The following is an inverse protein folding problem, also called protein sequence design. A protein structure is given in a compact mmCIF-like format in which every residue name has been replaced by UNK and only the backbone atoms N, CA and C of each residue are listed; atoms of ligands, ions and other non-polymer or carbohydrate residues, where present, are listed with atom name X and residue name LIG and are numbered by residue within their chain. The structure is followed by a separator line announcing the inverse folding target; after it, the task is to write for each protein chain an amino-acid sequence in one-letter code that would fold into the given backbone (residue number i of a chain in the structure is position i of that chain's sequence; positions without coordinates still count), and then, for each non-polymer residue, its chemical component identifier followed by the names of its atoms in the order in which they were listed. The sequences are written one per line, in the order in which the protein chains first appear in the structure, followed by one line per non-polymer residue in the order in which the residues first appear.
data_IF_354253623873
#
_entry.id   IF_354253623873
#
_cell.length_a   1.000
_cell.length_b   1.000
_cell.length_c   1.000
_cell.angle_alpha   90.00
_cell.angle_beta   90.00
_cell.angle_gamma   90.00
#
_symmetry.space_group_name_H-M   'P 1'
#
loop_
_entity.id
_entity.type
_entity.pdbx_description
1 polymer ?
#
# COMPACT_ATOMS: atom_id res chain seq x y z
N UNK A 1 1.70 19.82 3.90
CA UNK A 1 0.35 18.81 3.95
C UNK A 1 0.92 17.51 3.86
N UNK A 2 0.04 17.15 4.88
CA UNK A 2 0.11 15.29 5.29
C UNK A 2 -1.13 14.89 4.21
N UNK A 3 -0.97 14.10 3.25
CA UNK A 3 -1.67 13.44 2.39
C UNK A 3 -2.12 12.03 3.13
N UNK A 4 -3.65 11.41 3.37
CA UNK A 4 -3.86 10.44 3.92
C UNK A 4 -2.80 9.11 3.36
N UNK A 5 -3.22 8.11 3.87
CA UNK A 5 -2.61 6.66 3.12
C UNK A 5 -3.54 6.50 2.13
N UNK A 6 -4.17 6.62 2.40
CA UNK A 6 -5.44 6.28 0.53
C UNK A 6 -4.64 7.48 -0.62
N UNK A 7 -4.79 8.53 -0.26
CA UNK A 7 -4.29 9.26 -1.24
C UNK A 7 -2.74 9.11 -1.49
N UNK A 8 -1.72 8.46 -0.61
CA UNK A 8 -0.58 8.54 -0.99
C UNK A 8 -0.33 7.43 -1.96
N UNK A 9 -1.36 6.31 -1.81
CA UNK A 9 -1.25 4.74 -3.29
C UNK A 9 -2.19 6.08 -4.29
N UNK A 10 -2.61 6.83 -4.13
CA UNK A 10 -2.80 7.32 -5.29
C UNK A 10 -1.99 8.24 -5.87
N UNK A 11 -1.10 8.27 -5.09
CA UNK A 11 -0.56 9.73 -5.53
C UNK A 11 0.84 8.84 -6.67
N UNK A 12 1.20 7.49 -5.81
CA UNK A 12 1.88 6.67 -6.38
C UNK A 12 1.62 6.12 -7.63
N UNK A 13 0.62 5.70 -7.31
CA UNK A 13 -0.29 5.34 -8.89
C UNK A 13 -0.73 6.03 -10.21
N UNK A 14 -0.36 7.49 -9.60
CA UNK A 14 -0.34 8.12 -10.44
C UNK A 14 -1.48 8.67 -11.32
N UNK A 15 -2.68 8.36 -10.03
CA UNK A 15 -4.30 8.61 -10.29
C UNK A 15 -4.77 10.10 -10.08
N UNK A 16 -3.64 11.06 -10.23
CA UNK A 16 -4.19 12.38 -10.07
C UNK A 16 -3.75 13.02 -10.82
N UNK A 17 -4.56 14.38 -10.83
CA UNK A 17 -3.89 15.72 -12.18
C UNK A 17 -3.61 16.96 -10.99
N UNK A 18 -3.04 17.92 -11.56
CA UNK A 18 -2.87 19.37 -10.88
C UNK A 18 -3.93 19.85 -11.51
N UNK A 19 -4.48 20.73 -10.67
CA UNK A 19 -5.77 22.30 -11.59
C UNK A 19 -5.02 23.65 -10.71
N UNK A 20 -4.82 24.03 -11.42
CA UNK A 20 -4.76 25.45 -11.31
C UNK A 20 -5.88 26.48 -12.16
N UNK A 21 -7.04 26.28 -12.39
CA UNK A 21 -7.65 26.90 -13.15
C UNK A 21 -8.04 28.11 -11.93
N UNK A 22 -8.09 27.99 -10.36
CA UNK A 22 -8.41 29.05 -9.95
C UNK A 22 -7.22 30.00 -9.38
N UNK A 23 -6.09 29.74 -10.23
CA UNK A 23 -5.18 30.35 -9.72
C UNK A 23 -4.58 29.51 -8.44
N UNK A 24 -5.00 28.60 -7.97
CA UNK A 24 -4.74 28.27 -6.48
C UNK A 24 -4.10 26.62 -7.70
N UNK A 25 -2.93 26.42 -6.87
CA UNK A 25 -2.53 25.11 -7.37
C UNK A 25 -3.13 23.73 -6.50
N UNK A 26 -4.09 23.11 -7.37
CA UNK A 26 -4.13 21.70 -5.98
C UNK A 26 -4.40 20.71 -6.38
N UNK A 27 -4.46 19.75 -6.04
CA UNK A 27 -4.17 18.05 -6.33
C UNK A 27 -5.47 17.65 -6.12
N UNK A 28 -5.77 16.91 -7.76
CA UNK A 28 -7.02 16.27 -7.69
C UNK A 28 -6.71 14.78 -8.23
N UNK A 29 -7.56 13.97 -7.34
CA UNK A 29 -7.64 12.68 -7.53
C UNK A 29 -8.43 12.03 -8.48
N UNK A 30 -7.91 11.33 -9.68
CA UNK A 30 -8.58 10.81 -10.61
C UNK A 30 -9.14 9.44 -10.23
N UNK A 31 -9.82 8.45 -11.32
CA UNK A 31 -9.75 7.30 -11.18
C UNK A 31 -10.79 6.80 -10.25
N UNK A 32 -12.04 7.49 -9.98
CA UNK A 32 -12.38 7.31 -8.45
C UNK A 32 -13.19 5.93 -8.94
N UNK A 33 -13.29 5.29 -9.76
CA UNK A 33 -14.46 3.36 -10.09
C UNK A 33 -12.91 2.77 -10.05
N UNK A 34 -11.50 2.94 -9.57
CA UNK A 34 -10.87 2.56 -8.86
C UNK A 34 -10.84 2.28 -6.75
N UNK A 35 -11.39 3.62 -6.78
CA UNK A 35 -11.01 3.57 -4.70
C UNK A 35 -11.70 2.30 -4.19
N UNK A 36 -13.10 1.97 -4.97
CA UNK A 36 -13.19 0.60 -3.57
C UNK A 36 -12.17 -0.58 -3.93
N UNK A 37 -11.20 -0.60 -4.85
CA UNK A 37 -10.40 -1.39 -5.43
C UNK A 37 -9.07 -1.15 -4.34
N UNK A 38 -8.63 -0.09 -4.58
CA UNK A 38 -7.21 0.32 -3.60
C UNK A 38 -7.81 0.06 -2.09
N UNK A 39 -9.22 0.89 -1.71
CA UNK A 39 -9.17 0.71 0.06
C UNK A 39 -8.81 -0.79 0.43
N UNK A 40 -9.57 -1.54 -0.38
CA UNK A 40 -9.43 -3.03 -0.16
C UNK A 40 -8.34 -3.54 -0.16
N UNK A 41 -7.43 -3.11 -1.17
CA UNK A 41 -6.36 -3.56 -1.02
C UNK A 41 -4.93 -3.12 0.20
N UNK A 42 -5.46 -1.82 0.61
CA UNK A 42 -4.75 -1.25 1.90
C UNK A 42 -5.15 -2.01 3.14
N UNK A 43 -6.78 -2.06 3.26
CA UNK A 43 -7.13 -2.94 4.33
C UNK A 43 -6.74 -4.59 4.61
N UNK A 44 -6.27 -5.29 3.31
CA UNK A 44 -5.66 -6.59 2.96
C UNK A 44 -4.33 -6.43 3.61
N UNK A 45 -3.30 -5.22 3.24
CA UNK A 45 -1.72 -4.97 3.52
C UNK A 45 -1.94 -4.85 5.03
N UNK A 46 -3.10 -3.89 5.15
CA UNK A 46 -2.72 -3.86 6.53
C UNK A 46 -2.90 -4.63 7.72
N UNK A 47 -4.03 -6.03 7.34
CA UNK A 47 -4.72 -6.85 8.13
C UNK A 47 -3.16 -7.48 8.43
N UNK A 48 -2.78 -7.85 6.59
CA UNK A 48 -0.88 -8.65 7.12
C UNK A 48 -0.14 -8.21 7.70
N UNK A 49 -0.03 -6.87 7.88
CA UNK A 49 1.15 -6.05 8.88
C UNK A 49 0.66 -6.83 10.27
N UNK A 50 -0.53 -6.75 10.87
CA UNK A 50 -1.11 -7.00 11.92
C UNK A 50 -0.84 -8.30 12.16
N UNK A 51 -1.06 -8.89 11.32
CA UNK A 51 -1.22 -10.57 11.66
C UNK A 51 0.72 -10.92 11.89
N UNK A 52 1.33 -10.23 10.90
CA UNK A 52 2.89 -10.43 11.44
C UNK A 52 3.19 -9.80 12.59
N UNK A 53 2.91 -8.30 12.83
CA UNK A 53 3.16 -7.85 14.11
C UNK A 53 2.80 -8.97 15.34
N UNK A 54 1.72 -9.68 15.30
CA UNK A 54 1.61 -10.70 16.58
C UNK A 54 1.62 -10.43 17.70
N UNK A 55 0.55 -8.58 17.48
CA UNK A 55 0.59 -7.94 18.93
C UNK A 55 -0.20 -9.01 20.09
N UNK A 56 0.09 -8.88 21.30
CA UNK A 56 0.31 -9.00 22.91
C UNK A 56 -1.67 -9.25 22.56
N UNK A 57 -2.70 -10.13 23.51
CA UNK A 57 -3.79 -10.23 23.33
C UNK A 57 -3.97 -8.48 24.35
N UNK A 58 -3.09 -8.13 25.32
CA UNK A 58 -3.03 -7.11 25.93
C UNK A 58 -3.43 -5.72 25.24
N UNK A 59 -3.10 -5.94 24.19
CA UNK A 59 -2.88 -4.52 23.40
C UNK A 59 -4.49 -3.94 22.85
N UNK A 60 -4.40 -3.14 23.34
CA UNK A 60 -6.23 -2.56 23.11
C UNK A 60 -6.07 -1.76 21.51
N UNK A 61 -7.08 -1.75 20.64
CA UNK A 61 -6.61 -1.48 19.56
C UNK A 61 -6.19 -0.04 19.11
N UNK A 62 -6.65 0.41 20.00
CA UNK A 62 -5.82 2.23 20.09
C UNK A 62 -4.49 2.06 20.14
N UNK A 63 -3.68 1.10 21.38
CA UNK A 63 -2.71 1.18 20.56
C UNK A 63 -1.71 0.12 19.38
N UNK A 64 -2.90 -0.79 18.71
CA UNK A 64 -2.45 -1.33 17.63
C UNK A 64 -2.37 -0.34 16.27
N UNK A 65 -3.29 0.47 16.43
CA UNK A 65 -3.21 1.64 15.54
C UNK A 65 -2.22 2.78 15.81
N UNK A 66 -2.01 3.15 16.96
CA UNK A 66 -0.78 3.71 17.12
C UNK A 66 0.75 3.18 16.70
N UNK A 67 0.53 1.88 16.73
CA UNK A 67 2.11 1.08 16.16
C UNK A 67 2.10 0.95 14.63
N UNK A 68 0.52 0.96 14.27
CA UNK A 68 0.65 0.40 12.49
C UNK A 68 0.95 1.74 12.29
N UNK A 69 1.32 2.99 12.40
CA UNK A 69 1.18 4.32 11.94
C UNK A 69 2.70 4.15 11.52
N UNK A 70 3.58 3.60 11.69
CA UNK A 70 5.04 3.51 11.56
C UNK A 70 5.13 2.61 10.32
N UNK A 71 4.27 2.05 9.60
CA UNK A 71 3.89 1.02 8.65
C UNK A 71 3.27 1.50 7.49
N UNK A 72 2.62 2.96 7.26
CA UNK A 72 2.13 3.50 6.53
C UNK A 72 2.87 3.28 5.08
N UNK A 73 3.86 3.62 4.97
CA UNK A 73 5.09 3.06 4.00
C UNK A 73 5.09 1.88 3.40
N UNK A 74 4.85 0.87 4.45
CA UNK A 74 5.03 -0.45 3.82
C UNK A 74 3.68 -0.73 3.21
N UNK A 75 2.81 -0.44 3.99
CA UNK A 75 1.43 -0.66 3.44
C UNK A 75 0.99 0.18 1.77
N UNK A 76 1.83 1.15 2.17
CA UNK A 76 1.18 1.97 0.84
C UNK A 76 2.29 0.94 -0.36
N UNK A 77 3.12 0.59 0.18
CA UNK A 77 4.29 -0.24 -1.20
C UNK A 77 3.47 -1.64 -1.57
N UNK A 78 2.79 -2.07 -0.49
CA UNK A 78 2.20 -3.34 -1.00
C UNK A 78 0.74 -3.48 -1.38
N UNK A 79 0.67 -2.13 -1.69
CA UNK A 79 -0.97 -1.70 -2.19
C UNK A 79 -0.58 -1.21 -3.34
N UNK A 80 0.77 -0.84 -3.87
CA UNK A 80 0.96 -0.30 -5.18
C UNK A 80 1.78 -1.78 -5.57
N UNK A 81 1.76 -2.71 -4.93
CA UNK A 81 2.64 -3.88 -5.35
C UNK A 81 1.41 -4.89 -6.25
N UNK A 82 0.07 -4.68 -5.25
CA UNK A 82 -0.67 -5.75 -5.39
C UNK A 82 -1.55 -5.39 -6.40
N UNK A 83 -1.62 -4.03 -6.38
CA UNK A 83 -2.85 -3.10 -8.22
C UNK A 83 -1.95 -3.26 -9.22
N UNK A 84 -0.43 -3.54 -9.11
CA UNK A 84 0.30 -3.69 -10.16
C UNK A 84 -0.23 -5.05 -10.45
N UNK A 85 0.40 -6.21 -9.82
CA UNK A 85 0.32 -7.40 -9.89
C UNK A 85 -1.32 -8.19 -10.29
N UNK A 86 -2.46 -7.19 -10.54
CA UNK A 86 -3.88 -7.42 -10.48
C UNK A 86 -3.53 -7.39 -11.88
N UNK A 87 -2.47 -6.12 -12.31
CA UNK A 87 -2.86 -6.13 -13.93
C UNK A 87 -1.88 -6.89 -14.67
N UNK A 88 -0.38 -7.16 -14.06
CA UNK A 88 0.42 -8.19 -14.30
C UNK A 88 0.14 -9.46 -14.75
N UNK A 89 -0.87 -9.73 -14.01
CA UNK A 89 -1.42 -11.65 -14.09
C UNK A 89 -2.12 -12.01 -15.46
N UNK A 90 -2.15 -11.34 -16.73
CA UNK A 90 -2.11 -11.22 -18.01
C UNK A 90 -0.45 -11.42 -18.50
N UNK A 91 -0.10 -10.33 -17.83
CA UNK A 91 1.33 -10.12 -18.87
C UNK A 91 2.34 -11.08 -18.27
N UNK A 92 2.29 -11.99 -17.14
CA UNK A 92 3.19 -12.79 -16.97
C UNK A 92 3.49 -13.81 -17.89
N UNK A 93 2.08 -13.91 -18.62
CA UNK A 93 2.23 -14.90 -19.96
C UNK A 93 3.14 -14.37 -21.38
N UNK A 94 2.97 -12.89 -21.32
CA UNK A 94 3.96 -12.56 -22.27
C UNK A 94 5.53 -12.56 -21.73
N UNK A 95 5.76 -12.73 -20.67
CA UNK A 95 7.08 -12.63 -20.38
C UNK A 95 7.99 -14.05 -20.99
N UNK A 96 7.02 -14.79 -21.46
CA UNK A 96 7.47 -15.72 -22.66
C UNK A 96 7.89 -15.13 -23.68
N UNK A 97 8.14 -14.34 -23.93
CA UNK A 97 8.41 -14.18 -25.22
C UNK A 97 10.03 -13.25 -25.29
N UNK A 98 10.93 -13.47 -24.06
CA UNK A 98 11.79 -12.95 -23.99
C UNK A 98 12.23 -11.52 -23.60
N UNK A 99 10.94 -10.92 -22.72
CA UNK A 99 10.81 -9.82 -22.02
C UNK A 99 10.53 -10.06 -20.49
N UNK A 100 11.84 -10.00 -19.59
CA UNK A 100 11.84 -10.77 -18.56
C UNK A 100 12.13 -9.70 -17.27
N UNK A 101 10.26 -9.20 -16.95
CA UNK A 101 10.83 -8.46 -16.25
C UNK A 101 10.58 -9.40 -14.53
N UNK A 102 11.68 -8.82 -14.07
CA UNK A 102 12.08 -9.08 -12.30
C UNK A 102 10.90 -8.39 -11.54
N UNK A 103 10.08 -9.20 -10.67
CA UNK A 103 9.34 -8.27 -9.96
C UNK A 103 10.14 -8.37 -8.71
N UNK A 104 10.01 -7.58 -8.09
CA UNK A 104 10.44 -7.54 -6.49
C UNK A 104 9.44 -8.61 -5.54
N UNK A 105 10.09 -9.43 -5.19
CA UNK A 105 9.38 -10.39 -4.41
C UNK A 105 9.04 -9.57 -3.06
N UNK A 106 7.74 -9.83 -3.34
CA UNK A 106 6.98 -9.33 -2.64
C UNK A 106 6.85 -9.38 -0.81
N UNK A 107 7.54 -10.25 -0.70
CA UNK A 107 8.16 -10.72 0.91
C UNK A 107 9.19 -9.99 0.90
N UNK A 108 10.34 -9.15 0.24
CA UNK A 108 10.58 -8.30 0.68
C UNK A 108 10.26 -7.22 1.07
N UNK A 109 8.98 -6.55 0.66
CA UNK A 109 8.48 -5.13 1.38
C UNK A 109 8.20 -5.79 2.75
N UNK A 110 8.23 -6.88 3.34
CA UNK A 110 8.40 -6.67 5.09
C UNK A 110 9.10 -6.29 5.37
N UNK A 111 10.68 -6.34 4.86
CA UNK A 111 11.77 -6.24 5.48
C UNK A 111 11.82 -5.38 6.72
N UNK A 112 11.36 -4.50 7.18
CA UNK A 112 11.03 -3.93 8.35
C UNK A 112 9.53 -4.12 9.41
N UNK A 113 9.14 -5.12 9.10
CA UNK A 113 8.33 -5.55 9.72
C UNK A 113 8.38 -6.88 10.26
N UNK A 114 8.48 -6.88 11.96
CA UNK A 114 8.89 -8.08 12.95
C UNK A 114 7.92 -8.70 13.88
N UNK A 115 7.88 -9.86 13.98
CA UNK A 115 7.04 -9.78 15.25
C UNK A 115 7.01 -9.15 16.61
N UNK A 116 6.04 -8.43 17.08
CA UNK A 116 6.34 -7.61 17.76
C UNK A 116 6.78 -8.30 19.50
N UNK A 117 7.73 -7.59 19.67
CA UNK A 117 9.45 -8.09 20.38
C UNK A 117 8.92 -8.57 21.79
N UNK A 118 8.80 -10.07 22.57
CA UNK A 118 8.71 -10.16 23.71
C UNK A 118 9.74 -10.43 24.48
N UNK A 119 9.61 -9.56 25.86
CA UNK A 119 11.10 -10.18 26.24
C UNK A 119 10.82 -11.38 27.14
N UNK A 120 11.56 -12.05 26.92
CA UNK A 120 10.90 -13.53 28.19
C UNK A 120 12.49 -13.37 29.37
#
# INVERSE_FOLDING_TARGET
MAYTLFEQVKIRLGQFHIDESDGITKTVFDRKEENPKIQQLIDQATQEIINRREYPESYTQERIDEDMKKYEGVIANLTVYDYSQAGEAFMASYSENGVSRTWKDRESLFACVFPFVRFL
#
